data_IF_326425092380
#
_entry.id   IF_326425092380
#
_cell.length_a   1.000
_cell.length_b   1.000
_cell.length_c   1.000
_cell.angle_alpha   90.00
_cell.angle_beta   90.00
_cell.angle_gamma   90.00
#
_symmetry.space_group_name_H-M   'P 1'
#
loop_
_entity.id
_entity.type
_entity.pdbx_description
1 polymer ?
#
# COMPACT_ATOMS: atom_id res chain seq x y z
N UNK A 1 6.08 14.28 54.17
CA UNK A 1 5.73 12.73 54.12
C UNK A 1 7.24 12.06 53.67
N UNK A 2 6.97 10.71 54.26
CA UNK A 2 8.53 10.55 54.48
C UNK A 2 8.48 9.57 53.57
N UNK A 3 10.11 9.02 52.72
CA UNK A 3 9.80 7.92 51.55
C UNK A 3 9.24 6.75 52.22
N UNK A 4 9.65 5.92 53.53
CA UNK A 4 9.25 4.94 53.82
C UNK A 4 7.62 4.65 53.76
N UNK A 5 7.21 5.86 54.52
CA UNK A 5 5.67 5.91 54.34
C UNK A 5 5.07 5.91 52.60
N UNK A 6 5.58 6.21 51.95
CA UNK A 6 5.39 6.50 50.59
C UNK A 6 5.74 5.30 49.82
N UNK A 7 6.63 4.41 50.22
CA UNK A 7 6.63 3.17 49.86
C UNK A 7 6.07 2.40 50.67
N UNK A 8 5.51 2.06 51.43
CA UNK A 8 4.81 1.48 51.87
C UNK A 8 2.84 1.20 51.71
N UNK A 9 2.29 2.55 51.37
CA UNK A 9 1.20 3.39 51.06
C UNK A 9 0.89 2.89 49.21
N UNK A 10 2.12 2.81 48.84
CA UNK A 10 2.02 2.43 47.20
C UNK A 10 2.24 1.58 46.63
N UNK A 11 3.32 0.74 47.10
CA UNK A 11 3.81 -0.05 46.55
C UNK A 11 3.11 -1.41 46.51
N UNK A 12 1.84 -1.83 47.33
CA UNK A 12 0.90 -2.42 46.41
C UNK A 12 0.08 -2.17 45.25
N UNK A 13 0.06 -0.99 44.72
CA UNK A 13 -0.56 -0.49 43.82
C UNK A 13 0.60 -0.59 42.31
N UNK A 14 1.67 -0.66 42.63
CA UNK A 14 2.86 -0.98 41.48
C UNK A 14 2.83 -2.48 41.32
N UNK A 15 3.12 -3.23 42.38
CA UNK A 15 2.90 -4.63 42.17
C UNK A 15 1.64 -5.12 41.47
N UNK A 16 0.84 -4.56 41.54
CA UNK A 16 -0.79 -4.77 41.03
C UNK A 16 -0.51 -4.88 39.51
N UNK A 17 0.21 -3.40 39.09
CA UNK A 17 0.30 -2.94 37.65
C UNK A 17 1.52 -3.69 37.04
N UNK A 18 2.54 -3.91 37.91
CA UNK A 18 3.68 -5.08 37.80
C UNK A 18 3.32 -6.66 36.77
N UNK A 19 2.39 -7.39 37.94
CA UNK A 19 1.66 -7.99 37.75
C UNK A 19 0.94 -8.26 36.76
N UNK A 20 -0.59 -7.66 36.25
CA UNK A 20 -0.87 -6.89 35.24
C UNK A 20 0.19 -6.87 33.71
N UNK A 21 0.87 -6.52 33.78
CA UNK A 21 1.66 -6.39 32.62
C UNK A 21 2.49 -7.93 32.39
N UNK A 22 3.18 -8.29 33.38
CA UNK A 22 3.55 -9.38 33.32
C UNK A 22 2.36 -10.92 32.90
N UNK A 23 0.92 -10.75 33.43
CA UNK A 23 -0.30 -11.02 32.58
C UNK A 23 -0.48 -10.72 31.07
N UNK A 24 -0.50 -9.66 30.95
CA UNK A 24 -0.75 -9.03 29.64
C UNK A 24 0.95 -9.57 28.25
N UNK A 25 1.47 -9.65 29.14
CA UNK A 25 2.82 -9.76 28.18
C UNK A 25 3.19 -9.30 26.47
N UNK A 26 2.68 -8.14 26.53
CA UNK A 26 2.79 -6.93 25.61
C UNK A 26 1.51 -7.44 24.61
N UNK A 27 0.40 -8.01 25.06
CA UNK A 27 -0.71 -7.87 24.52
C UNK A 27 -2.18 -7.38 25.89
N UNK A 28 -2.42 -6.48 26.14
CA UNK A 28 -3.17 -6.07 26.65
C UNK A 28 -4.79 -6.76 27.05
N UNK A 29 -5.18 -7.54 25.74
CA UNK A 29 -6.25 -8.16 25.10
C UNK A 29 -6.01 -9.07 26.59
N UNK A 30 -5.08 -10.06 26.74
CA UNK A 30 -4.78 -10.95 27.07
C UNK A 30 -5.73 -10.75 29.17
N UNK A 31 -5.91 -9.80 29.49
CA UNK A 31 -6.49 -9.06 30.40
C UNK A 31 -7.99 -9.30 30.50
N UNK A 32 -8.45 -9.29 29.87
CA UNK A 32 -9.72 -8.95 29.34
C UNK A 32 -10.46 -7.89 29.53
N UNK A 33 -11.55 -7.41 29.35
CA UNK A 33 -12.43 -5.78 29.18
C UNK A 33 -12.15 -4.81 30.50
N UNK A 34 -12.21 -5.89 31.69
CA UNK A 34 -11.94 -5.35 32.68
C UNK A 34 -10.63 -4.81 33.20
N UNK A 35 -10.13 -6.27 33.08
CA UNK A 35 -8.30 -6.02 33.31
C UNK A 35 -7.73 -4.97 32.57
N UNK A 36 -7.80 -4.58 31.07
CA UNK A 36 -7.41 -3.21 30.21
C UNK A 36 -7.87 -2.09 30.83
N UNK A 37 -9.20 -2.38 31.60
CA UNK A 37 -9.37 -0.76 32.41
C UNK A 37 -8.46 -0.60 33.65
N UNK A 38 -8.81 -1.83 34.32
CA UNK A 38 -7.54 -1.64 35.71
C UNK A 38 -5.97 -1.58 35.21
N UNK A 39 -5.62 -1.64 34.13
CA UNK A 39 -4.41 -1.70 33.23
C UNK A 39 -4.11 0.21 33.13
N UNK A 40 -5.27 0.40 32.74
CA UNK A 40 -5.48 2.24 32.15
C UNK A 40 -5.26 2.74 33.31
N UNK A 41 -6.29 2.76 34.60
CA UNK A 41 -6.27 3.19 35.92
C UNK A 41 -4.91 2.92 36.63
N UNK A 42 -3.93 1.82 36.96
CA UNK A 42 -3.07 1.59 37.56
C UNK A 42 -2.20 2.33 36.90
N UNK A 43 -1.55 2.54 35.60
CA UNK A 43 -0.60 3.28 34.90
C UNK A 43 -1.00 4.71 35.00
N UNK A 44 -2.35 5.49 35.25
CA UNK A 44 -2.50 6.93 35.55
C UNK A 44 -1.62 7.27 36.78
N UNK A 45 -2.37 6.16 37.80
CA UNK A 45 -1.86 6.52 39.46
C UNK A 45 -0.25 6.28 39.40
N UNK A 46 0.40 5.46 38.61
CA UNK A 46 1.99 4.90 38.88
C UNK A 46 2.53 6.39 38.08
N UNK A 47 1.80 6.93 37.00
CA UNK A 47 2.46 7.74 36.06
C UNK A 47 2.47 9.38 37.29
N UNK A 48 0.85 9.87 38.47
CA UNK A 48 1.48 10.56 38.86
C UNK A 48 2.30 10.41 39.96
N UNK A 49 2.65 9.27 40.84
CA UNK A 49 3.30 8.79 41.99
C UNK A 49 4.54 9.01 41.89
N UNK A 50 5.05 8.67 40.19
CA UNK A 50 6.52 9.20 39.54
C UNK A 50 7.15 10.75 39.64
N UNK A 51 5.88 11.29 39.30
CA UNK A 51 5.76 12.76 39.36
C UNK A 51 6.15 13.60 40.99
N UNK A 52 5.24 13.15 41.37
CA UNK A 52 5.29 13.25 43.06
C UNK A 52 6.58 12.62 43.70
N UNK A 53 7.62 11.65 43.26
CA UNK A 53 8.92 10.92 43.95
C UNK A 53 10.23 11.88 43.20
N UNK A 54 9.90 12.34 41.96
CA UNK A 54 10.49 13.53 40.85
C UNK A 54 10.48 14.68 41.96
N UNK A 55 9.61 15.32 42.09
CA UNK A 55 9.80 16.49 42.83
C UNK A 55 10.09 16.01 44.57
N UNK A 56 9.69 15.19 45.36
CA UNK A 56 9.75 14.82 46.58
C UNK A 56 11.66 14.48 47.19
N UNK A 57 11.52 13.30 46.28
CA UNK A 57 13.29 12.44 46.32
C UNK A 57 13.65 12.11 45.29
N UNK A 58 13.78 13.56 45.18
CA UNK A 58 14.73 13.57 43.37
C UNK A 58 16.33 12.46 44.14
N UNK A 59 16.59 11.63 42.69
CA UNK A 59 18.16 10.90 42.95
C UNK A 59 17.71 9.92 43.69
N UNK A 60 16.95 9.41 44.23
CA UNK A 60 16.06 8.29 44.69
C UNK A 60 16.34 6.93 44.31
N UNK A 61 16.76 5.79 44.22
CA UNK A 61 16.82 5.10 43.59
C UNK A 61 14.96 4.00 43.06
N UNK A 62 13.97 4.85 43.74
CA UNK A 62 12.47 4.61 44.03
C UNK A 62 12.23 5.30 42.72
N UNK A 63 12.72 6.62 42.56
CA UNK A 63 12.49 7.44 41.31
C UNK A 63 12.50 6.46 40.44
N UNK A 64 13.85 6.15 39.86
CA UNK A 64 14.11 5.00 38.88
C UNK A 64 13.32 3.68 38.54
N UNK A 65 13.53 3.34 39.63
CA UNK A 65 11.94 2.40 39.24
C UNK A 65 11.18 2.46 39.26
N UNK A 66 10.50 3.62 39.34
CA UNK A 66 9.22 3.85 38.84
C UNK A 66 9.06 4.56 37.45
N UNK A 67 9.72 4.77 37.49
CA UNK A 67 10.22 5.39 36.13
C UNK A 67 10.20 4.46 34.84
N UNK A 68 10.81 3.29 35.48
CA UNK A 68 11.01 1.37 34.66
C UNK A 68 9.74 1.46 34.18
N UNK A 69 8.69 1.24 35.88
CA UNK A 69 8.03 0.80 35.44
C UNK A 69 6.79 1.19 34.54
N UNK A 70 6.49 2.97 34.60
CA UNK A 70 5.68 3.26 34.02
C UNK A 70 5.97 3.68 33.03
N UNK A 71 7.52 3.25 31.88
CA UNK A 71 7.69 3.43 30.66
C UNK A 71 7.34 1.62 30.31
N UNK A 72 7.19 0.77 30.94
CA UNK A 72 6.88 0.02 30.44
C UNK A 72 5.45 -0.24 30.76
N UNK A 73 4.36 0.19 31.22
CA UNK A 73 3.06 0.34 31.54
C UNK A 73 2.36 1.30 30.22
N UNK A 74 3.01 2.27 29.91
CA UNK A 74 2.73 3.13 28.51
C UNK A 74 2.67 2.22 27.47
N UNK A 75 3.99 1.62 27.42
CA UNK A 75 3.95 0.56 25.86
C UNK A 75 2.82 -0.60 26.00
N UNK A 76 2.08 -1.16 27.52
CA UNK A 76 1.83 -1.88 27.34
C UNK A 76 -0.28 -1.02 27.31
N UNK A 77 -0.76 0.40 27.53
CA UNK A 77 -1.23 0.45 27.26
C UNK A 77 -1.67 1.40 25.63
N UNK A 78 -0.19 1.88 25.48
CA UNK A 78 -1.01 2.94 24.40
C UNK A 78 0.15 2.13 23.08
N UNK A 79 0.69 0.83 23.72
CA UNK A 79 0.74 0.10 22.37
C UNK A 79 -0.62 -0.36 21.56
N UNK A 80 -0.70 0.36 20.54
CA UNK A 80 -1.72 0.45 19.35
C UNK A 80 -2.06 -1.35 19.25
N UNK A 81 -3.21 -1.26 19.45
CA UNK A 81 -3.59 -2.58 19.45
C UNK A 81 -4.01 -3.17 17.65
N UNK A 82 -3.35 -2.71 17.11
CA UNK A 82 -2.51 -3.04 16.12
C UNK A 82 -1.92 -4.73 16.39
N UNK A 83 -2.71 -5.75 16.82
CA UNK A 83 -2.75 -6.88 16.61
C UNK A 83 -1.73 -7.53 15.30
N UNK A 84 -0.72 -8.48 15.15
CA UNK A 84 0.05 -8.18 14.21
C UNK A 84 -0.97 -8.62 12.98
N UNK A 85 -0.66 -7.63 12.47
CA UNK A 85 -1.84 -7.73 11.26
C UNK A 85 -1.76 -8.97 10.34
N UNK A 86 -2.75 -9.94 10.11
CA UNK A 86 -2.19 -10.85 9.57
C UNK A 86 -2.35 -11.23 8.16
N UNK A 87 -1.28 -11.36 7.85
CA UNK A 87 -0.96 -10.74 5.86
C UNK A 87 -2.66 -11.64 4.87
N UNK A 88 -3.03 -12.51 5.73
CA UNK A 88 -4.07 -13.18 4.85
C UNK A 88 -5.16 -12.54 5.38
N UNK A 89 -5.41 -11.77 6.79
CA UNK A 89 -6.35 -11.07 6.85
C UNK A 89 -6.74 -9.47 5.83
N UNK A 90 -5.73 -9.61 5.19
CA UNK A 90 -5.55 -7.52 4.77
C UNK A 90 -5.80 -8.38 3.24
N UNK A 91 -5.05 -9.46 2.62
CA UNK A 91 -5.35 -10.07 1.21
C UNK A 91 -7.11 -10.08 1.15
N UNK A 92 -7.47 -11.47 2.04
CA UNK A 92 -9.00 -11.56 2.13
C UNK A 92 -9.70 -10.86 2.07
N UNK A 93 -9.42 -9.72 2.78
CA UNK A 93 -10.72 -8.52 3.70
C UNK A 93 -9.72 -6.87 3.44
N UNK A 94 -8.88 -6.71 3.73
CA UNK A 94 -8.34 -5.55 3.60
C UNK A 94 -8.03 -4.94 2.40
N UNK A 95 -7.49 -5.59 1.56
CA UNK A 95 -7.57 -5.35 0.27
C UNK A 95 -8.97 -5.00 -0.55
N UNK A 96 -9.57 -5.64 -0.40
CA UNK A 96 -10.81 -5.69 -1.01
C UNK A 96 -11.85 -4.43 -0.57
N UNK A 97 -11.49 -4.19 0.69
CA UNK A 97 -12.09 -3.23 1.32
C UNK A 97 -11.87 -2.03 1.02
N UNK A 98 -10.65 -1.57 0.82
CA UNK A 98 -9.28 -0.66 0.03
C UNK A 98 -10.17 -0.14 -0.98
N UNK A 99 -9.86 -1.16 -2.01
CA UNK A 99 -10.56 -1.38 -3.29
C UNK A 99 -12.05 -0.78 -3.38
N UNK A 100 -13.43 -1.14 -2.73
CA UNK A 100 -14.53 -0.96 -2.72
C UNK A 100 -14.26 0.71 -2.11
N UNK A 101 -13.62 1.23 -0.81
CA UNK A 101 -13.37 2.42 -0.50
C UNK A 101 -12.88 3.14 -1.67
N UNK A 102 -11.85 2.69 -2.29
CA UNK A 102 -11.23 3.78 -3.58
C UNK A 102 -11.80 3.69 -4.87
N UNK A 103 -12.80 3.28 -5.22
CA UNK A 103 -13.78 3.02 -6.63
C UNK A 103 -13.88 4.18 -7.35
N UNK A 104 -13.99 5.42 -6.93
CA UNK A 104 -13.54 6.69 -7.98
C UNK A 104 -12.08 6.66 -8.47
N UNK A 105 -11.20 6.58 -7.43
CA UNK A 105 -9.65 6.37 -8.28
C UNK A 105 -9.69 5.39 -8.73
N UNK A 106 -9.79 3.99 -8.24
CA UNK A 106 -9.87 2.86 -9.16
C UNK A 106 -10.63 3.32 -11.03
N UNK A 107 -11.81 3.72 -10.79
CA UNK A 107 -12.86 4.10 -12.09
C UNK A 107 -11.99 5.24 -13.08
N UNK A 108 -11.44 6.06 -12.08
CA UNK A 108 -10.67 7.23 -13.31
C UNK A 108 -9.31 6.51 -13.33
N UNK A 109 -8.37 5.48 -13.26
CA UNK A 109 -7.59 4.69 -13.32
C UNK A 109 -7.96 3.88 -14.22
N UNK A 110 -9.34 2.95 -14.12
CA UNK A 110 -9.72 2.28 -15.48
C UNK A 110 -9.76 3.27 -16.51
N UNK A 111 -11.08 4.06 -16.53
CA UNK A 111 -10.91 5.03 -17.36
C UNK A 111 -9.96 5.63 -18.42
N UNK A 112 -8.95 5.87 -17.94
CA UNK A 112 -7.45 6.71 -18.42
C UNK A 112 -6.97 5.88 -19.21
N UNK A 113 -6.44 4.63 -18.79
CA UNK A 113 -6.35 3.05 -18.98
C UNK A 113 -6.68 2.46 -20.20
N UNK A 114 -8.07 1.91 -20.08
CA UNK A 114 -8.58 1.29 -21.10
C UNK A 114 -9.53 2.12 -22.23
N UNK A 115 -9.67 3.28 -21.85
CA UNK A 115 -10.30 4.53 -22.34
C UNK A 115 -9.50 4.71 -23.40
N UNK A 116 -7.88 5.33 -23.23
CA UNK A 116 -7.37 5.50 -24.20
C UNK A 116 -6.83 4.22 -24.79
N UNK A 117 -6.85 2.85 -24.25
CA UNK A 117 -6.58 1.76 -24.89
C UNK A 117 -7.51 1.46 -26.35
N UNK A 118 -8.70 1.70 -25.65
CA UNK A 118 -9.83 1.64 -26.75
C UNK A 118 -9.60 2.68 -28.04
N UNK A 119 -9.40 3.72 -27.39
CA UNK A 119 -9.41 4.73 -28.81
C UNK A 119 -8.06 4.85 -29.58
N UNK A 120 -7.10 4.22 -29.26
CA UNK A 120 -5.86 3.79 -29.80
C UNK A 120 -5.98 1.89 -30.64
N UNK A 121 -6.80 1.47 -30.40
CA UNK A 121 -7.70 0.34 -30.99
C UNK A 121 -7.93 0.15 -32.16
N UNK A 122 -9.19 1.54 -31.82
CA UNK A 122 -9.52 1.98 -33.59
C UNK A 122 -9.12 2.99 -34.07
N UNK A 123 -8.13 3.75 -33.55
CA UNK A 123 -6.81 4.58 -34.18
C UNK A 123 -5.96 3.70 -35.40
N UNK A 124 -5.26 2.80 -34.79
CA UNK A 124 -4.44 1.66 -34.81
C UNK A 124 -4.86 1.00 -36.04
N UNK A 125 -6.31 0.53 -35.69
CA UNK A 125 -7.14 -0.19 -36.81
C UNK A 125 -7.38 0.50 -37.78
N UNK A 126 -7.49 1.92 -37.90
CA UNK A 126 -7.72 2.52 -39.62
C UNK A 126 -6.74 3.33 -39.97
N UNK A 127 -5.44 3.50 -39.24
CA UNK A 127 -4.23 4.38 -39.44
C UNK A 127 -2.90 3.35 -39.09
N UNK A 128 -2.45 1.74 -39.37
CA UNK A 128 -1.60 1.06 -39.04
C UNK A 128 -0.11 1.79 -39.06
N UNK A 129 -0.05 2.52 -39.91
CA UNK A 129 1.10 3.47 -40.02
C UNK A 129 1.41 4.63 -38.89
N UNK A 130 0.13 5.34 -38.70
CA UNK A 130 0.45 6.29 -37.49
C UNK A 130 0.25 5.26 -36.19
N UNK A 131 0.03 3.93 -36.08
CA UNK A 131 -0.10 3.07 -34.76
C UNK A 131 0.73 2.71 -34.49
N UNK A 132 1.58 2.56 -35.07
CA UNK A 132 3.25 1.92 -35.58
C UNK A 132 4.11 2.78 -34.64
N UNK A 133 3.74 4.19 -35.11
CA UNK A 133 4.77 5.55 -34.72
C UNK A 133 4.57 5.24 -33.25
N UNK A 134 3.80 5.41 -32.43
CA UNK A 134 3.45 5.62 -31.01
C UNK A 134 4.40 4.53 -29.93
N UNK A 135 5.28 4.03 -30.44
CA UNK A 135 6.34 3.12 -29.92
C UNK A 135 5.86 2.06 -29.77
N UNK A 136 4.82 1.41 -30.42
CA UNK A 136 3.86 0.01 -30.91
C UNK A 136 5.10 -0.92 -32.05
N UNK A 137 5.85 -0.17 -32.52
CA UNK A 137 6.95 -0.36 -33.40
C UNK A 137 7.99 -1.85 -33.10
N UNK A 138 8.27 -1.25 -31.87
CA UNK A 138 9.35 -2.58 -30.91
C UNK A 138 8.20 -3.64 -30.82
N UNK A 139 7.21 -3.55 -29.76
CA UNK A 139 6.62 -4.65 -29.98
C UNK A 139 6.03 -5.27 -31.16
N UNK A 140 5.03 -4.85 -32.73
CA UNK A 140 5.41 -5.21 -33.54
C UNK A 140 6.33 -6.25 -34.24
N UNK A 141 7.75 -5.47 -34.48
CA UNK A 141 8.56 -6.13 -34.46
C UNK A 141 9.15 -7.68 -33.73
N UNK A 142 8.71 -7.50 -32.37
CA UNK A 142 8.88 -8.40 -31.90
C UNK A 142 7.84 -9.93 -31.85
N UNK A 143 6.51 -9.16 -32.36
CA UNK A 143 5.46 -10.02 -32.33
C UNK A 143 5.36 -10.52 -33.67
N UNK A 144 6.05 -9.89 -34.81
CA UNK A 144 6.08 -10.30 -36.03
C UNK A 144 6.59 -11.93 -36.12
N UNK A 145 6.00 -12.68 -36.95
CA UNK A 145 6.88 -14.05 -37.17
C UNK A 145 7.86 -14.12 -37.60
N UNK A 146 9.12 -14.30 -37.71
CA UNK A 146 10.56 -14.00 -38.39
C UNK A 146 10.01 -14.70 -39.81
N UNK A 147 11.07 -13.91 -40.20
CA UNK A 147 10.62 -14.24 -42.05
C UNK A 147 10.50 -15.39 -42.91
N UNK A 148 9.83 -15.64 -42.89
CA UNK A 148 9.36 -17.25 -43.55
C UNK A 148 7.71 -17.62 -42.83
N UNK A 149 7.32 -18.94 -43.03
CA UNK A 149 5.99 -19.53 -42.77
C UNK A 149 6.25 -19.96 -41.52
N UNK A 150 6.74 -19.76 -40.44
CA UNK A 150 7.31 -20.46 -39.06
C UNK A 150 7.03 -18.95 -38.11
N UNK A 151 5.96 -19.21 -37.70
CA UNK A 151 5.07 -18.99 -36.43
C UNK A 151 6.47 -18.78 -35.50
N UNK A 152 6.00 -17.79 -34.61
CA UNK A 152 7.25 -18.10 -33.04
C UNK A 152 7.17 -19.23 -32.91
N UNK A 153 9.06 -19.75 -32.31
CA UNK A 153 8.88 -21.00 -31.79
C UNK A 153 8.40 -21.08 -30.38
N UNK A 154 8.18 -21.68 -28.81
CA UNK A 154 8.11 -21.74 -27.61
C UNK A 154 9.12 -21.20 -27.07
N UNK A 155 10.09 -21.49 -27.76
CA UNK A 155 11.62 -20.56 -26.90
C UNK A 155 11.30 -19.15 -26.85
N UNK A 156 11.11 -18.73 -28.35
CA UNK A 156 11.17 -16.91 -28.65
C UNK A 156 9.60 -16.96 -28.12
N UNK A 157 8.49 -17.28 -27.68
CA UNK A 157 7.03 -16.92 -27.45
C UNK A 157 7.68 -16.81 -25.81
N UNK A 158 8.00 -17.42 -25.29
CA UNK A 158 8.18 -17.16 -23.70
C UNK A 158 9.74 -16.31 -23.44
N UNK A 159 10.52 -16.25 -24.08
CA UNK A 159 11.34 -14.88 -24.20
C UNK A 159 10.34 -13.76 -23.81
N UNK A 160 9.66 -13.52 -25.54
CA UNK A 160 9.00 -12.12 -25.22
C UNK A 160 7.59 -11.85 -24.35
N UNK A 161 7.09 -12.90 -23.92
CA UNK A 161 6.28 -12.93 -22.71
C UNK A 161 6.80 -12.65 -21.58
N UNK A 162 8.30 -13.12 -21.62
CA UNK A 162 8.70 -12.88 -19.76
C UNK A 162 9.22 -11.18 -20.05
N UNK A 163 9.85 -10.48 -21.61
CA UNK A 163 9.77 -9.45 -21.62
C UNK A 163 8.43 -8.21 -21.43
N UNK A 164 7.72 -8.73 -21.49
CA UNK A 164 6.23 -8.02 -21.39
C UNK A 164 5.98 -8.02 -19.86
N UNK A 165 6.22 -9.43 -19.37
CA UNK A 165 5.61 -9.28 -17.81
C UNK A 165 6.90 -8.31 -16.88
N UNK A 166 8.00 -8.43 -17.18
CA UNK A 166 9.00 -7.03 -16.75
C UNK A 166 8.88 -6.12 -17.00
N UNK A 167 8.59 -5.64 -18.11
CA UNK A 167 7.98 -4.64 -18.72
C UNK A 167 6.84 -4.16 -17.57
N UNK A 168 6.14 -4.83 -18.15
CA UNK A 168 4.33 -4.52 -16.78
C UNK A 168 4.73 -4.15 -15.49
N UNK A 169 5.26 -5.09 -14.97
CA UNK A 169 6.12 -4.58 -13.29
C UNK A 169 7.03 -3.22 -13.59
N UNK A 170 7.73 -2.99 -14.28
CA UNK A 170 8.12 -1.62 -14.17
C UNK A 170 7.55 -1.01 -14.21
N UNK A 171 6.31 -0.68 -15.27
CA UNK A 171 5.10 0.37 -15.36
C UNK A 171 4.43 0.41 -14.37
N UNK A 172 3.82 -0.34 -13.46
CA UNK A 172 3.39 -0.84 -12.61
C UNK A 172 3.88 -0.11 -11.06
N UNK A 173 5.54 -0.06 -11.02
CA UNK A 173 6.02 0.71 -10.28
C UNK A 173 6.11 2.11 -10.36
N UNK A 174 6.33 2.59 -11.72
CA UNK A 174 6.31 3.88 -12.31
C UNK A 174 5.10 4.45 -12.09
N UNK A 175 4.16 4.13 -12.58
CA UNK A 175 2.51 4.80 -12.54
C UNK A 175 2.22 4.75 -10.90
N UNK A 176 2.46 4.25 -9.80
CA UNK A 176 2.37 4.39 -8.87
C UNK A 176 2.92 5.98 -8.22
N UNK A 177 4.09 5.86 -8.49
CA UNK A 177 5.68 6.66 -8.43
C UNK A 177 5.45 7.97 -8.84
N UNK A 178 5.14 7.66 -10.09
CA UNK A 178 4.53 9.48 -10.72
C UNK A 178 3.25 9.41 -10.36
N UNK A 179 2.15 8.49 -9.94
CA UNK A 179 0.92 9.16 -9.58
C UNK A 179 1.23 9.96 -8.03
N UNK A 180 1.65 9.32 -7.69
CA UNK A 180 2.36 9.90 -5.67
C UNK A 180 2.63 11.25 -5.69
N UNK A 181 3.80 11.33 -6.63
CA UNK A 181 4.67 12.21 -7.04
C UNK A 181 3.42 13.68 -7.67
N UNK A 182 3.16 13.59 -8.57
CA UNK A 182 2.32 14.53 -9.20
C UNK A 182 0.86 14.02 -9.60
N UNK A 183 0.08 13.22 -9.16
CA UNK A 183 -0.85 12.80 -9.78
C UNK A 183 -1.24 12.94 -11.36
N UNK A 184 -1.14 13.85 -11.79
CA UNK A 184 -1.33 14.00 -13.61
C UNK A 184 0.02 13.30 -13.90
N UNK A 185 1.60 13.29 -13.02
CA UNK A 185 2.17 11.88 -13.86
C UNK A 185 1.74 10.59 -14.07
N UNK A 186 0.89 10.03 -12.87
CA UNK A 186 1.02 8.51 -12.79
C UNK A 186 -0.47 9.04 -14.18
N UNK A 187 -1.37 9.99 -14.25
CA UNK A 187 -2.38 9.54 -15.17
C UNK A 187 -2.12 9.60 -16.79
N UNK A 188 -0.88 10.42 -17.01
CA UNK A 188 -0.33 10.53 -18.34
C UNK A 188 0.53 9.35 -18.55
N UNK A 189 0.88 8.65 -17.49
CA UNK A 189 1.34 7.16 -17.84
C UNK A 189 0.45 6.50 -17.88
N UNK A 190 -0.57 6.21 -17.25
CA UNK A 190 -1.54 4.88 -17.38
C UNK A 190 -2.22 5.16 -18.62
N UNK A 191 -2.75 6.69 -19.36
CA UNK A 191 -2.90 7.04 -20.22
C UNK A 191 -2.16 6.61 -22.20
N UNK A 192 -1.19 6.47 -21.45
CA UNK A 192 0.26 6.36 -22.67
C UNK A 192 0.23 4.77 -22.38
N UNK A 193 0.87 4.12 -21.51
CA UNK A 193 0.21 2.59 -21.77
C UNK A 193 -0.83 1.91 -22.28
N UNK A 194 -2.06 2.51 -22.03
CA UNK A 194 -3.22 2.17 -22.19
C UNK A 194 -3.12 2.32 -24.08
N UNK A 195 -2.57 3.19 -24.14
CA UNK A 195 -2.55 3.62 -25.90
C UNK A 195 -1.54 2.75 -26.53
N UNK A 196 -0.61 3.04 -26.03
CA UNK A 196 0.74 1.72 -26.63
C UNK A 196 -0.04 0.68 -27.06
N UNK A 197 -0.38 -0.28 -25.95
CA UNK A 197 -1.38 -1.60 -25.60
C UNK A 197 -2.46 -1.64 -27.27
N UNK A 198 -3.09 -0.58 -27.28
CA UNK A 198 -4.07 -0.07 -28.28
C UNK A 198 -3.76 -0.19 -29.62
N UNK A 199 -2.91 0.48 -29.64
CA UNK A 199 -1.77 0.65 -30.98
C UNK A 199 -1.95 -0.78 -31.29
N UNK A 200 -1.22 -1.49 -30.81
CA UNK A 200 -0.60 -3.05 -30.45
C UNK A 200 -1.40 -3.65 -31.12
N UNK A 201 -2.89 -3.32 -30.15
CA UNK A 201 -4.06 -4.21 -30.45
C UNK A 201 -4.44 -4.07 -32.13
N UNK A 202 -4.53 -2.42 -32.43
CA UNK A 202 -5.23 -1.78 -33.21
C UNK A 202 -4.39 -2.50 -34.69
N UNK A 203 -3.10 -2.34 -34.57
CA UNK A 203 -1.97 -2.69 -35.43
C UNK A 203 -2.46 -4.29 -36.15
N UNK A 204 -2.48 -4.87 -35.04
CA UNK A 204 -2.71 -6.28 -35.10
C UNK A 204 -3.61 -6.48 -35.67
N UNK A 205 -5.11 -6.38 -35.66
CA UNK A 205 -6.02 -5.95 -36.23
C UNK A 205 -6.36 -6.11 -37.80
N UNK A 206 -5.43 -4.92 -38.02
CA UNK A 206 -5.32 -4.26 -39.43
C UNK A 206 -5.04 -5.51 -40.37
N UNK A 207 -3.74 -6.01 -39.61
CA UNK A 207 -3.14 -7.24 -40.18
C UNK A 207 -3.28 -8.77 -40.19
N UNK A 208 -4.24 -8.76 -39.53
CA UNK A 208 -5.15 -10.16 -39.27
C UNK A 208 -4.64 -10.92 -38.49
N UNK A 209 -3.77 -10.50 -37.69
CA UNK A 209 -2.85 -10.99 -36.22
C UNK A 209 -3.22 -10.67 -34.68
N UNK A 210 -4.87 -10.30 -34.83
CA UNK A 210 -5.12 -10.11 -33.68
C UNK A 210 -4.97 -11.10 -32.51
N UNK A 211 -5.55 -12.16 -33.15
CA UNK A 211 -5.92 -13.68 -32.49
C UNK A 211 -4.32 -14.47 -32.23
N UNK A 212 -3.25 -14.03 -32.31
CA UNK A 212 -1.70 -14.24 -32.22
C UNK A 212 -1.53 -13.70 -31.05
N UNK A 213 -1.59 -12.04 -31.42
CA UNK A 213 -1.13 -11.05 -29.86
C UNK A 213 -2.21 -11.61 -28.78
N UNK A 214 -3.28 -11.63 -29.17
CA UNK A 214 -4.71 -11.94 -28.07
C UNK A 214 -3.88 -12.98 -27.12
N UNK A 215 -3.47 -14.07 -27.97
CA UNK A 215 -3.08 -15.52 -27.03
C UNK A 215 -1.68 -15.30 -26.13
N UNK A 216 -0.93 -14.61 -26.73
CA UNK A 216 0.34 -14.18 -25.61
C UNK A 216 0.10 -13.35 -25.01
N UNK A 217 -1.05 -12.19 -25.07
CA UNK A 217 -1.35 -11.53 -23.68
C UNK A 217 -1.86 -11.84 -22.75
N UNK A 218 -3.17 -13.12 -23.17
CA UNK A 218 -3.98 -13.37 -22.16
C UNK A 218 -3.10 -14.14 -20.96
N UNK A 219 -2.47 -14.85 -21.49
CA UNK A 219 -1.20 -15.83 -20.65
C UNK A 219 -1.12 -14.93 -19.27
N UNK A 220 -0.73 -13.47 -19.44
CA UNK A 220 -0.36 -13.02 -18.36
C UNK A 220 -1.04 -11.60 -17.80
N UNK A 221 -1.38 -10.85 -19.13
CA UNK A 221 -1.75 -9.79 -18.96
C UNK A 221 -3.14 -9.37 -18.52
N UNK A 222 -3.76 -10.51 -17.89
CA UNK A 222 -5.02 -10.04 -17.20
C UNK A 222 -4.64 -9.25 -15.63
N UNK A 223 -3.94 -10.64 -15.11
CA UNK A 223 -3.49 -9.71 -14.10
C UNK A 223 -2.50 -8.95 -13.70
N UNK A 224 -1.27 -8.83 -15.19
CA UNK A 224 -0.73 -7.45 -15.27
C UNK A 224 -1.64 -5.72 -15.56
N UNK A 225 -2.41 -6.03 -16.29
CA UNK A 225 -2.89 -4.99 -16.10
C UNK A 225 -4.05 -4.73 -15.45
N UNK A 226 -4.42 -4.86 -14.59
CA UNK A 226 -4.95 -5.20 -13.44
C UNK A 226 -3.91 -4.64 -12.27
N UNK A 227 -3.01 -4.86 -12.04
CA UNK A 227 -2.34 -4.50 -11.08
C UNK A 227 -1.58 -3.27 -11.56
N UNK A 228 -1.52 -2.71 -13.13
CA UNK A 228 -0.97 -1.58 -13.32
C UNK A 228 -2.27 -0.33 -12.86
N UNK A 229 -3.32 -1.03 -13.02
CA UNK A 229 -4.54 0.04 -12.92
C UNK A 229 -4.90 0.15 -11.59
N UNK A 230 -4.84 -0.96 -10.74
CA UNK A 230 -4.87 -0.38 -8.95
C UNK A 230 -3.38 0.08 -8.50
N UNK A 231 -2.20 -0.13 -9.01
CA UNK A 231 -0.89 0.46 -8.58
C UNK A 231 -1.41 2.23 -9.27
N UNK A 232 -1.90 2.33 -10.20
CA UNK A 232 -2.42 3.72 -10.88
C UNK A 232 -3.80 4.16 -9.88
N UNK A 233 -4.43 3.76 -9.85
CA UNK A 233 -4.97 4.13 -8.37
C UNK A 233 -5.04 4.46 -7.21
N UNK A 234 -4.07 4.08 -6.70
CA UNK A 234 -3.34 3.96 -5.27
C UNK A 234 -2.59 5.27 -5.55
N UNK A 235 -1.69 5.53 -6.47
CA UNK A 235 -1.14 6.58 -6.68
C UNK A 235 -1.42 7.99 -6.68
N UNK A 236 -2.94 8.06 -7.52
CA UNK A 236 -3.38 9.28 -8.15
C UNK A 236 -4.32 9.53 -6.96
N UNK A 237 -4.38 8.68 -5.58
CA UNK A 237 -5.23 8.94 -4.64
C UNK A 237 -4.28 9.88 -3.57
N UNK A 238 -2.92 8.76 -3.41
CA UNK A 238 -1.93 9.39 -2.56
C UNK A 238 -1.08 10.75 -3.00
N UNK A 239 -1.50 11.10 -4.38
CA UNK A 239 -0.78 12.41 -5.11
C UNK A 239 -1.73 13.44 -5.10
N UNK A 240 -3.55 12.80 -5.09
CA UNK A 240 -4.23 13.88 -4.96
C UNK A 240 -4.14 14.30 -3.21
N UNK A 241 -3.65 13.81 -2.38
CA UNK A 241 -3.57 14.68 -0.81
C UNK A 241 -2.29 15.33 -1.13
N UNK A 242 -1.66 15.08 -2.22
CA UNK A 242 -0.50 16.35 -2.14
C UNK A 242 -1.24 17.81 -2.70
N UNK A 243 -1.94 17.44 -3.82
CA UNK A 243 -2.43 18.49 -4.81
C UNK A 243 -3.69 19.38 -3.88
N UNK A 244 -4.47 18.51 -3.40
CA UNK A 244 -5.46 19.37 -2.55
C UNK A 244 -5.34 18.15 -1.14
N UNK A 245 -4.48 18.55 -0.11
CA UNK A 245 -4.62 18.25 1.71
C UNK A 245 -5.81 18.77 2.12
N UNK A 246 -6.86 19.81 1.65
CA UNK A 246 -7.68 20.53 2.58
C UNK A 246 -7.11 21.21 3.69
N UNK A 247 -7.87 20.78 4.76
CA UNK A 247 -7.18 21.46 6.22
C UNK A 247 -6.22 21.16 6.86
N UNK A 248 -5.66 19.97 6.00
CA UNK A 248 -3.95 19.30 6.86
C UNK A 248 -3.10 20.11 6.07
N UNK A 249 -2.14 20.00 6.89
CA UNK A 249 -0.98 19.87 5.96
C UNK A 249 -0.72 18.38 4.83
N UNK A 250 0.41 18.94 3.86
CA UNK A 250 0.53 17.76 3.02
C UNK A 250 1.28 16.50 3.48
N UNK A 251 1.77 16.53 4.55
CA UNK A 251 2.95 15.58 5.47
C UNK A 251 1.38 14.69 5.68
N UNK A 252 0.47 15.82 6.50
CA UNK A 252 -0.83 15.28 7.47
C UNK A 252 -1.64 14.30 6.89
N UNK A 253 -2.01 14.64 5.45
CA UNK A 253 -2.88 14.03 4.54
C UNK A 253 -2.29 12.79 3.83
N UNK A 254 -1.18 12.72 3.31
CA UNK A 254 -0.73 12.10 3.14
C UNK A 254 -0.05 11.24 4.06
N UNK A 255 -0.02 11.16 5.17
CA UNK A 255 0.08 10.00 6.45
C UNK A 255 -1.26 9.48 6.15
N UNK A 256 -2.59 10.33 6.73
CA UNK A 256 -3.64 10.01 6.95
C UNK A 256 -4.25 9.26 5.63
N UNK A 257 -4.17 9.65 4.47
CA UNK A 257 -4.83 8.25 3.32
C UNK A 257 -3.37 7.31 3.27
N UNK A 258 -1.79 7.38 3.50
CA UNK A 258 -1.23 5.96 3.44
C UNK A 258 -2.04 5.16 4.08
N UNK A 259 -2.80 5.25 5.11
CA UNK A 259 -3.11 4.16 6.39
C UNK A 259 -4.08 3.32 5.55
N UNK A 260 -4.65 2.07 5.73
CA UNK A 260 -4.98 1.21 5.15
C UNK A 260 -6.32 1.25 5.86
#
# INVERSE_FOLDING_TARGET
>A
MTLDRFQRERSPAWQRLDAALATARGRPERLGPDGVRELGALYRAAAADLALARRLFPGDPLTARLEALVVRARQAVYADAGGRRHPWAFLSRGYWRLVRAERRALAISCGLFFGAMALAVLWGATDPDGGAGVGAGAFIDGAAPPAGDRGLSAAESAAFSSSIFTNNIRVTFLCFAAGLLFAVGGALLLAYNGMVIGAVFGVAAANGHLGDVLSLVVAHGVLELSCIVVAGAAGLRLGWALVDPGRRTRRAALTARARP
#
